data_IF_131867637302
#
_entry.id   IF_131867637302
#
_cell.length_a   1.000
_cell.length_b   1.000
_cell.length_c   1.000
_cell.angle_alpha   90.00
_cell.angle_beta   90.00
_cell.angle_gamma   90.00
#
_symmetry.space_group_name_H-M   'P 1'
#
loop_
_entity.id
_entity.type
_entity.pdbx_description
1 polymer ?
#
# COMPACT_ATOMS: atom_id res chain seq x y z
N UNK A 1 -46.39 -32.37 52.53
CA UNK A 1 -45.65 -32.84 50.82
C UNK A 1 -45.87 -32.40 49.72
N UNK A 2 -44.75 -31.76 48.96
CA UNK A 2 -44.70 -31.82 47.89
C UNK A 2 -43.62 -31.38 47.22
N UNK A 3 -42.98 -32.49 46.26
CA UNK A 3 -41.68 -32.31 45.77
C UNK A 3 -41.32 -31.47 45.03
N UNK A 4 -39.87 -30.69 45.18
CA UNK A 4 -39.05 -30.40 43.50
C UNK A 4 -39.56 -30.27 42.43
N UNK A 5 -39.11 -29.28 41.61
CA UNK A 5 -38.53 -29.63 40.55
C UNK A 5 -38.22 -27.81 40.56
N UNK A 6 -36.88 -27.62 40.63
CA UNK A 6 -35.49 -26.35 39.89
C UNK A 6 -35.73 -26.64 38.45
N UNK A 7 -35.78 -26.31 37.57
CA UNK A 7 -35.11 -26.57 35.96
C UNK A 7 -34.13 -25.93 35.73
N UNK A 8 -32.74 -25.97 35.82
CA UNK A 8 -31.54 -25.56 35.77
C UNK A 8 -32.18 -25.75 33.97
N UNK A 9 -32.23 -24.41 33.41
CA UNK A 9 -31.96 -24.02 31.57
C UNK A 9 -30.17 -23.55 31.90
N UNK A 10 -29.75 -24.53 30.81
CA UNK A 10 -28.49 -24.58 30.24
C UNK A 10 -28.85 -23.58 29.26
N UNK A 11 -28.37 -22.40 29.21
CA UNK A 11 -28.60 -20.95 27.99
C UNK A 11 -27.79 -21.20 27.46
N UNK A 12 -27.83 -22.00 26.21
CA UNK A 12 -26.52 -22.32 25.08
C UNK A 12 -26.79 -20.76 24.60
N UNK A 13 -25.17 -19.91 24.97
CA UNK A 13 -25.09 -19.09 24.24
C UNK A 13 -24.84 -19.29 22.68
N UNK A 14 -25.93 -19.20 21.73
CA UNK A 14 -25.27 -19.49 20.24
C UNK A 14 -24.40 -18.20 20.11
N UNK A 15 -23.14 -17.94 20.27
CA UNK A 15 -22.33 -17.47 19.51
C UNK A 15 -22.67 -17.26 18.50
N UNK A 16 -23.16 -16.31 17.63
CA UNK A 16 -22.78 -16.09 15.84
C UNK A 16 -21.53 -15.71 15.64
N UNK A 17 -20.78 -16.55 15.43
CA UNK A 17 -19.50 -16.80 14.99
C UNK A 17 -19.59 -16.18 13.27
N UNK A 18 -20.09 -14.49 13.37
CA UNK A 18 -19.64 -13.77 12.44
C UNK A 18 -18.46 -14.09 11.73
N UNK A 19 -17.73 -15.27 10.65
CA UNK A 19 -16.97 -15.97 10.52
C UNK A 19 -16.26 -14.51 10.00
N UNK A 20 -14.98 -14.12 10.91
CA UNK A 20 -13.85 -13.68 10.39
C UNK A 20 -13.21 -13.96 9.49
N UNK A 21 -13.72 -13.25 8.45
CA UNK A 21 -12.70 -13.19 7.02
C UNK A 21 -11.29 -13.08 7.44
N UNK A 22 -10.44 -13.18 7.07
CA UNK A 22 -8.62 -13.36 6.67
C UNK A 22 -8.87 -13.03 4.88
N UNK A 23 -8.23 -12.07 4.40
CA UNK A 23 -7.57 -12.04 3.14
C UNK A 23 -5.89 -12.21 3.22
N UNK A 24 -5.35 -13.08 2.25
CA UNK A 24 -4.01 -13.26 2.29
C UNK A 24 -3.31 -12.13 1.52
N UNK A 25 -2.51 -11.74 1.87
CA UNK A 25 -1.51 -10.90 1.32
C UNK A 25 -0.20 -11.59 0.67
N UNK A 26 -0.02 -12.00 -0.19
CA UNK A 26 1.12 -12.52 -0.65
C UNK A 26 2.34 -11.31 -1.73
N UNK A 27 3.59 -11.35 -1.14
CA UNK A 27 4.29 -10.19 -1.76
C UNK A 27 5.51 -10.67 -2.62
N UNK A 28 5.67 -10.58 -3.55
CA UNK A 28 6.80 -10.87 -4.79
C UNK A 28 7.61 -10.10 -4.87
N UNK A 29 8.83 -10.46 -4.10
CA UNK A 29 10.12 -9.80 -4.88
C UNK A 29 10.80 -10.15 -6.24
N UNK A 30 9.97 -9.65 -7.79
CA UNK A 30 10.24 -9.85 -9.20
C UNK A 30 11.92 -8.72 -9.21
N UNK A 31 11.62 -8.14 -8.63
CA UNK A 31 13.59 -7.24 -8.90
C UNK A 31 14.50 -8.13 -8.31
N UNK A 32 15.84 -7.77 -9.42
CA UNK A 32 17.16 -8.41 -9.44
C UNK A 32 18.41 -8.25 -8.14
N UNK A 33 17.02 -7.70 -7.13
CA UNK A 33 17.99 -7.34 -5.95
C UNK A 33 17.05 -7.58 -4.50
N UNK A 34 17.59 -7.86 -3.09
CA UNK A 34 16.63 -7.70 -2.13
C UNK A 34 16.22 -6.25 -2.14
N UNK A 35 14.81 -6.43 -1.10
CA UNK A 35 13.88 -5.07 -0.98
C UNK A 35 13.35 -5.52 0.48
N UNK A 36 13.09 -4.36 0.80
CA UNK A 36 12.97 -4.50 2.72
C UNK A 36 10.91 -3.85 2.29
N UNK A 37 9.90 -4.70 2.45
CA UNK A 37 8.27 -4.43 2.13
C UNK A 37 8.68 -3.56 3.35
N UNK A 38 7.32 -2.56 3.53
CA UNK A 38 6.79 -1.97 4.87
C UNK A 38 5.32 -2.38 4.96
N UNK A 39 4.58 -2.47 6.06
CA UNK A 39 3.40 -1.95 6.20
C UNK A 39 2.86 -1.17 6.97
N UNK A 40 1.44 -0.85 6.81
CA UNK A 40 1.15 0.15 7.55
C UNK A 40 -0.42 0.23 7.70
N UNK A 41 -0.98 -0.27 8.96
CA UNK A 41 -2.55 -0.20 9.28
C UNK A 41 -2.62 1.50 9.41
N UNK A 42 -3.79 1.98 8.25
CA UNK A 42 -4.12 3.76 8.72
C UNK A 42 -5.20 3.71 9.90
N UNK A 43 -5.33 4.73 10.40
CA UNK A 43 -5.99 5.57 11.02
C UNK A 43 -5.94 5.25 12.31
N UNK A 44 -4.55 4.76 13.11
CA UNK A 44 -3.89 4.33 13.97
C UNK A 44 -4.53 3.27 14.41
N UNK A 45 -5.07 2.60 14.04
CA UNK A 45 -5.77 1.32 14.52
C UNK A 45 -4.58 0.04 14.46
N UNK A 46 -4.73 -1.02 14.91
CA UNK A 46 -3.69 -1.85 15.51
C UNK A 46 -2.97 -2.46 13.73
N UNK A 47 -1.41 -1.93 13.92
CA UNK A 47 -0.60 -2.87 13.10
C UNK A 47 -0.66 -4.23 12.59
N UNK A 48 -0.41 -4.61 11.58
CA UNK A 48 -0.23 -6.08 11.03
C UNK A 48 1.11 -6.32 12.08
N UNK A 49 1.52 -7.92 12.13
CA UNK A 49 2.23 -8.77 13.31
C UNK A 49 3.59 -8.20 12.84
N UNK A 50 3.66 -8.03 10.91
CA UNK A 50 4.88 -7.43 10.76
C UNK A 50 4.80 -6.28 9.77
N UNK A 51 5.26 -5.38 10.66
CA UNK A 51 5.34 -3.90 10.03
C UNK A 51 6.30 -3.38 8.76
N UNK A 52 7.60 -4.93 8.71
CA UNK A 52 8.36 -4.91 7.96
C UNK A 52 9.16 -5.79 7.91
N UNK A 53 9.75 -6.20 6.73
CA UNK A 53 10.35 -7.49 6.55
C UNK A 53 11.60 -7.29 5.05
N UNK A 54 12.47 -8.61 5.53
CA UNK A 54 13.29 -8.87 4.00
C UNK A 54 12.82 -9.29 3.04
N UNK A 55 12.66 -9.15 1.94
CA UNK A 55 12.16 -10.00 1.14
C UNK A 55 13.28 -9.90 -0.09
N UNK A 56 13.97 -11.23 -0.35
CA UNK A 56 15.59 -11.59 -1.22
C UNK A 56 14.70 -11.18 -3.00
N UNK A 57 15.63 -11.32 -3.55
CA UNK A 57 14.72 -11.19 -4.84
C UNK A 57 14.36 -12.85 -5.32
N UNK A 58 13.29 -12.70 -6.33
CA UNK A 58 12.77 -14.26 -6.41
C UNK A 58 11.64 -14.58 -5.01
N UNK A 59 11.93 -14.23 -4.09
CA UNK A 59 11.09 -14.61 -2.75
C UNK A 59 9.80 -14.23 -2.57
N UNK A 60 9.14 -14.95 -1.72
CA UNK A 60 7.77 -14.42 -1.85
C UNK A 60 7.13 -14.49 -0.10
N UNK A 61 6.67 -13.65 0.34
CA UNK A 61 6.22 -13.70 2.01
C UNK A 61 4.43 -13.76 1.79
N UNK A 62 3.99 -14.34 2.58
CA UNK A 62 2.26 -13.79 2.76
C UNK A 62 2.21 -13.35 4.12
N UNK A 63 0.82 -12.66 4.70
CA UNK A 63 0.19 -12.05 5.61
C UNK A 63 -0.96 -12.39 5.44
N UNK A 64 -1.66 -12.86 6.70
CA UNK A 64 -2.67 -12.59 6.73
C UNK A 64 -3.47 -11.34 7.19
N UNK A 65 -4.47 -10.43 7.02
CA UNK A 65 -5.07 -9.49 7.36
C UNK A 65 -6.34 -10.00 7.21
N UNK A 66 -6.81 -9.50 8.56
CA UNK A 66 -8.63 -9.70 9.29
C UNK A 66 -9.31 -8.34 8.45
N UNK A 67 -10.26 -8.51 7.62
CA UNK A 67 -11.42 -8.00 7.48
C UNK A 67 -12.18 -7.15 8.24
N UNK A 68 -12.64 -6.02 8.89
CA UNK A 68 -12.30 -4.72 7.88
C UNK A 68 -10.46 -4.33 8.20
N UNK A 69 -10.25 -4.15 7.06
CA UNK A 69 -9.33 -3.45 7.13
C UNK A 69 -8.93 -2.05 5.91
N UNK A 70 -8.15 -1.59 6.53
CA UNK A 70 -7.17 -0.34 5.88
C UNK A 70 -5.95 -0.31 6.01
N UNK A 71 -5.20 0.02 4.71
CA UNK A 71 -3.86 0.13 4.79
C UNK A 71 -2.66 0.29 3.42
N UNK A 72 -1.60 0.16 4.21
CA UNK A 72 -0.89 0.54 2.45
C UNK A 72 0.68 0.11 2.41
N UNK A 73 1.11 -0.28 1.50
CA UNK A 73 2.26 -1.11 1.51
C UNK A 73 3.28 -0.34 0.59
N UNK A 74 4.13 -0.61 0.67
CA UNK A 74 5.38 0.03 -0.02
C UNK A 74 6.84 -0.93 -0.25
N UNK A 75 7.79 -0.87 -0.70
CA UNK A 75 8.84 -1.34 -0.24
C UNK A 75 10.14 -0.54 -0.30
N UNK A 76 11.00 -0.38 0.69
CA UNK A 76 12.51 -0.09 0.83
C UNK A 76 13.62 -0.09 0.04
N UNK A 77 14.20 0.34 -0.99
CA UNK A 77 15.59 -0.08 -1.50
C UNK A 77 17.23 0.38 -0.68
N UNK A 78 18.03 -0.24 -1.30
CA UNK A 78 19.43 0.17 -0.71
C UNK A 78 19.67 0.21 0.79
N UNK A 79 19.24 -0.67 1.50
CA UNK A 79 18.78 -0.84 2.72
C UNK A 79 20.04 -1.30 3.42
N UNK A 80 20.63 -1.02 4.46
CA UNK A 80 22.02 -1.42 5.13
C UNK A 80 21.69 -1.02 6.72
N UNK A 81 22.23 -1.91 7.66
CA UNK A 81 22.64 -1.67 8.82
C UNK A 81 24.06 -0.99 9.61
N UNK A 82 24.46 0.15 10.00
CA UNK A 82 25.57 0.40 10.52
C UNK A 82 25.23 0.80 11.88
N UNK A 83 25.89 0.12 13.03
CA UNK A 83 25.89 0.96 14.15
C UNK A 83 24.63 0.28 14.98
N UNK A 84 23.90 -0.56 14.36
CA UNK A 84 23.42 -1.24 15.02
C UNK A 84 21.80 -0.49 14.57
N UNK A 85 21.97 0.72 13.96
CA UNK A 85 20.85 1.30 12.92
C UNK A 85 20.47 0.91 11.46
N UNK A 86 19.31 0.41 11.15
CA UNK A 86 18.88 0.17 9.76
C UNK A 86 18.42 1.38 9.29
N UNK A 87 18.77 1.25 7.57
CA UNK A 87 18.61 2.61 6.85
C UNK A 87 17.72 2.28 5.69
N UNK A 88 17.70 3.29 5.11
CA UNK A 88 17.01 2.99 3.39
C UNK A 88 17.60 4.38 2.77
N UNK A 89 17.85 4.09 1.95
CA UNK A 89 17.75 5.11 0.57
C UNK A 89 17.10 5.82 0.07
N UNK A 90 15.48 4.68 -0.37
CA UNK A 90 14.39 5.00 -0.92
C UNK A 90 13.09 5.12 -0.06
N UNK A 91 12.12 5.67 0.69
CA UNK A 91 10.89 4.86 1.24
C UNK A 91 11.36 4.62 2.34
N UNK A 92 12.50 4.72 3.52
CA UNK A 92 12.75 4.26 4.57
C UNK A 92 11.95 4.76 6.12
N UNK A 93 11.66 4.08 6.43
CA UNK A 93 9.95 4.38 7.34
C UNK A 93 10.88 4.98 9.38
N UNK A 94 11.85 5.32 8.99
CA UNK A 94 12.66 5.89 10.31
C UNK A 94 12.67 5.38 11.54
N UNK A 95 12.31 3.87 11.49
CA UNK A 95 12.56 3.52 13.09
C UNK A 95 13.81 3.09 13.35
N UNK A 96 14.79 2.83 12.43
CA UNK A 96 16.42 2.26 12.78
C UNK A 96 16.19 0.88 12.53
N UNK A 97 15.18 0.15 12.51
CA UNK A 97 14.65 -1.22 12.13
C UNK A 97 14.22 -1.66 11.08
N UNK A 98 14.53 -3.19 10.56
CA UNK A 98 13.65 -3.75 9.90
C UNK A 98 11.97 -3.18 9.31
N UNK A 99 11.58 -3.64 10.71
CA UNK A 99 10.36 -3.51 11.08
C UNK A 99 9.71 -1.77 11.57
N UNK A 100 8.97 -1.56 10.21
CA UNK A 100 8.38 -0.27 10.69
C UNK A 100 7.42 0.78 11.88
N UNK A 101 6.99 -0.57 13.00
CA UNK A 101 6.80 -0.09 13.95
C UNK A 101 4.89 0.99 13.79
N UNK A 102 4.67 1.28 12.71
CA UNK A 102 3.41 1.95 12.57
C UNK A 102 4.10 3.24 11.97
N UNK A 103 5.31 3.55 11.47
CA UNK A 103 5.65 4.21 10.79
C UNK A 103 5.67 4.00 9.48
N UNK A 104 4.85 5.38 8.34
CA UNK A 104 4.47 5.15 6.63
C UNK A 104 6.62 5.60 6.56
N UNK A 105 6.68 5.21 5.37
CA UNK A 105 7.38 5.20 4.08
C UNK A 105 7.48 7.04 4.14
N UNK A 106 8.90 7.54 3.91
CA UNK A 106 9.48 8.79 4.09
C UNK A 106 9.78 8.87 1.99
N UNK A 107 8.58 9.64 1.73
CA UNK A 107 8.48 9.72 0.30
C UNK A 107 9.85 9.93 -0.20
N UNK A 108 9.91 10.34 -1.53
CA UNK A 108 9.37 9.03 -2.43
C UNK A 108 9.17 7.90 -2.45
N UNK A 109 7.60 7.32 -2.29
CA UNK A 109 7.51 5.80 -2.46
C UNK A 109 6.36 5.24 -3.28
N UNK A 110 6.82 4.40 -4.14
CA UNK A 110 5.04 3.83 -4.93
C UNK A 110 4.49 2.80 -3.31
N UNK A 111 3.19 3.18 -3.72
CA UNK A 111 2.62 2.89 -2.82
C UNK A 111 1.86 1.55 -3.27
N UNK A 112 1.23 0.33 -2.51
CA UNK A 112 -0.08 -0.29 -2.74
C UNK A 112 -1.03 -0.06 -1.59
N UNK A 113 -2.09 0.77 -2.31
CA UNK A 113 -3.50 1.03 -1.02
C UNK A 113 -4.78 -0.39 -0.98
N UNK A 114 -5.23 -0.48 0.07
CA UNK A 114 -5.95 -1.67 0.14
C UNK A 114 -6.91 -1.54 1.46
N UNK A 115 -8.10 -1.23 0.96
CA UNK A 115 -9.25 -1.15 1.60
C UNK A 115 -10.58 -2.17 1.40
N UNK A 116 -9.95 -3.26 2.49
CA UNK A 116 -10.66 -4.65 2.64
C UNK A 116 -12.29 -4.72 3.30
N UNK A 117 -13.33 -4.54 2.80
CA UNK A 117 -14.89 -4.27 3.53
C UNK A 117 -15.02 -5.45 4.68
N UNK A 118 -15.88 -4.84 5.46
CA UNK A 118 -16.55 -6.24 6.68
C UNK A 118 -17.18 -6.70 5.54
N UNK A 119 -17.75 -8.26 6.39
CA UNK A 119 -18.90 -9.03 5.37
C UNK A 119 -18.83 -9.48 4.27
N UNK A 120 -17.62 -9.42 3.53
CA UNK A 120 -16.92 -10.04 2.01
C UNK A 120 -18.17 -8.76 1.39
N UNK A 121 -17.76 -7.35 1.67
CA UNK A 121 -18.76 -6.52 1.15
C UNK A 121 -17.05 -5.82 -0.28
N UNK A 122 -17.45 -4.78 -0.75
CA UNK A 122 -16.55 -4.29 -2.03
C UNK A 122 -15.40 -3.82 -1.37
N UNK A 123 -14.02 -4.31 -1.27
CA UNK A 123 -12.93 -4.27 -1.63
C UNK A 123 -12.49 -2.87 -2.50
N UNK A 124 -11.61 -1.97 -2.17
CA UNK A 124 -11.36 -0.84 -3.04
C UNK A 124 -9.62 -1.21 -2.91
N UNK A 125 -9.14 -1.29 -4.04
CA UNK A 125 -7.51 -1.16 -4.24
C UNK A 125 -6.80 -0.47 -5.12
N UNK A 126 -5.83 -0.02 -5.06
CA UNK A 126 -4.87 0.66 -6.38
C UNK A 126 -3.10 0.61 -6.01
N UNK A 127 -3.01 1.30 -6.89
CA UNK A 127 -1.46 1.34 -7.43
C UNK A 127 -1.28 2.82 -7.50
N UNK A 128 -0.30 3.94 -5.89
CA UNK A 128 -0.45 5.09 -6.09
C UNK A 128 0.93 6.14 -6.29
N UNK A 129 0.85 6.64 -7.33
CA UNK A 129 2.16 7.84 -7.42
C UNK A 129 1.97 8.93 -6.37
N UNK A 130 0.81 9.37 -5.55
CA UNK A 130 0.85 10.36 -5.10
C UNK A 130 2.06 11.10 -4.13
N UNK A 131 2.36 9.91 -3.21
CA UNK A 131 3.76 9.95 -2.79
C UNK A 131 4.91 10.19 -3.18
N UNK A 132 4.69 9.70 -5.20
CA UNK A 132 5.91 9.68 -5.76
C UNK A 132 6.48 8.00 -6.14
N UNK A 133 7.71 8.13 -6.69
CA UNK A 133 7.71 6.56 -7.10
C UNK A 133 9.10 6.25 -6.46
N UNK A 134 9.53 4.83 -6.49
CA UNK A 134 11.31 4.56 -5.86
C UNK A 134 11.17 3.08 -7.22
N UNK A 135 9.91 2.68 -7.08
CA UNK A 135 10.46 1.12 -7.80
C UNK A 135 8.88 0.46 -8.37
N UNK A 136 8.96 -0.37 -9.42
CA UNK A 136 7.62 -0.82 -10.31
C UNK A 136 6.86 -1.62 -8.97
N UNK A 137 5.64 -1.36 -8.92
CA UNK A 137 4.95 -2.41 -8.35
C UNK A 137 3.07 -2.59 -9.23
N UNK A 138 2.89 -3.76 -8.47
CA UNK A 138 1.24 -4.61 -9.11
C UNK A 138 0.95 -4.80 -7.83
N UNK A 139 -0.96 -4.37 -8.16
CA UNK A 139 -1.78 -5.47 -7.27
C UNK A 139 -2.80 -6.29 -7.89
N UNK A 140 -2.89 -7.79 -7.47
CA UNK A 140 -3.65 -8.28 -8.26
C UNK A 140 -4.56 -9.20 -7.45
N UNK A 141 -6.13 -9.56 -7.66
CA UNK A 141 -6.65 -9.92 -6.78
C UNK A 141 -6.59 -11.82 -7.10
N UNK A 142 -6.67 -12.94 -6.24
CA UNK A 142 -7.07 -13.93 -6.61
C UNK A 142 -8.20 -14.20 -5.98
N UNK A 143 -9.43 -14.98 -6.40
CA UNK A 143 -10.76 -15.36 -6.40
C UNK A 143 -11.67 -13.75 -6.46
N UNK A 144 -12.44 -13.77 -5.55
CA UNK A 144 -13.44 -12.45 -5.39
C UNK A 144 -14.30 -12.78 -7.08
N UNK A 145 -15.22 -11.85 -6.76
CA UNK A 145 -16.37 -11.31 -7.52
C UNK A 145 -16.39 -10.01 -8.06
N UNK A 146 -16.88 -9.19 -9.25
CA UNK A 146 -16.78 -8.27 -9.77
C UNK A 146 -15.49 -8.25 -10.86
N UNK A 147 -15.42 -7.00 -11.17
CA UNK A 147 -14.53 -6.65 -11.93
C UNK A 147 -13.25 -7.07 -11.63
N UNK A 148 -12.22 -6.82 -10.12
CA UNK A 148 -11.21 -7.43 -9.92
C UNK A 148 -10.44 -8.00 -10.90
N UNK A 149 -9.79 -5.96 -11.62
CA UNK A 149 -9.00 -5.86 -12.12
C UNK A 149 -7.47 -5.66 -11.75
N UNK A 150 -6.44 -5.97 -11.68
CA UNK A 150 -5.49 -5.75 -11.49
C UNK A 150 -4.83 -4.31 -12.09
N UNK A 151 -3.93 -3.84 -11.15
CA UNK A 151 -3.72 -2.44 -11.25
C UNK A 151 -2.13 -2.29 -11.07
N UNK A 152 -0.75 -1.61 -11.80
CA UNK A 152 0.36 -1.77 -11.87
C UNK A 152 0.91 -0.47 -12.52
N UNK A 153 1.87 -0.06 -11.76
CA UNK A 153 2.55 0.80 -12.39
C UNK A 153 4.23 -0.02 -12.12
N UNK A 154 4.69 -0.53 -13.79
CA UNK A 154 5.65 -1.58 -14.53
C UNK A 154 6.52 -0.91 -14.68
N UNK A 155 6.56 0.30 -15.45
CA UNK A 155 7.15 1.58 -15.86
C UNK A 155 8.33 1.82 -14.76
N UNK A 156 9.68 2.24 -15.17
CA UNK A 156 11.04 2.80 -14.61
C UNK A 156 10.57 4.60 -14.56
N UNK A 157 9.79 4.85 -13.79
CA UNK A 157 9.65 6.41 -13.45
C UNK A 157 10.89 6.96 -13.50
N UNK A 158 11.82 6.35 -12.64
CA UNK A 158 12.78 7.34 -12.67
C UNK A 158 13.96 7.42 -13.73
N UNK A 159 13.51 6.67 -15.22
CA UNK A 159 14.38 6.89 -15.92
C UNK A 159 13.43 8.23 -16.90
N UNK A 160 13.02 8.71 -16.60
CA UNK A 160 12.32 10.08 -17.11
C UNK A 160 12.04 10.83 -16.14
N UNK A 161 12.34 11.02 -14.45
CA UNK A 161 11.98 12.01 -13.68
C UNK A 161 12.45 13.23 -13.81
N UNK A 162 11.64 13.77 -14.03
CA UNK A 162 12.13 15.97 -14.08
C UNK A 162 13.43 16.16 -13.15
N UNK A 163 14.66 16.76 -13.76
CA UNK A 163 15.53 17.37 -12.73
C UNK A 163 15.41 17.57 -11.71
N UNK A 164 14.12 18.34 -11.03
CA UNK A 164 13.30 19.01 -9.85
C UNK A 164 12.74 18.14 -9.13
N UNK A 165 12.21 17.09 -9.73
CA UNK A 165 11.71 15.89 -8.94
C UNK A 165 13.10 14.49 -8.36
N UNK A 166 14.10 14.41 -8.85
CA UNK A 166 14.52 13.40 -9.15
C UNK A 166 15.34 13.21 -7.27
N UNK A 167 15.55 12.42 -6.59
CA UNK A 167 16.23 12.12 -5.61
C UNK A 167 17.56 10.94 -5.99
N UNK A 168 18.53 11.42 -5.98
CA UNK A 168 20.00 10.86 -6.67
C UNK A 168 20.58 10.12 -5.26
N UNK A 169 21.13 8.79 -5.75
CA UNK A 169 22.29 8.32 -5.33
C UNK A 169 23.35 8.68 -5.15
N UNK A 170 24.48 8.37 -4.39
CA UNK A 170 26.05 8.59 -4.22
C UNK A 170 26.46 8.66 -5.78
N UNK A 171 26.46 7.21 -6.31
CA UNK A 171 27.06 7.55 -7.49
C UNK A 171 26.04 8.22 -8.41
N UNK A 172 25.04 9.33 -8.41
CA UNK A 172 24.52 10.10 -9.24
C UNK A 172 23.17 9.51 -10.07
N UNK A 173 22.79 8.41 -9.89
CA UNK A 173 21.92 7.30 -10.73
C UNK A 173 20.18 7.89 -9.57
N UNK A 174 19.53 8.59 -10.51
CA UNK A 174 18.33 8.43 -10.14
C UNK A 174 17.23 6.99 -9.28
N UNK A 175 17.60 7.26 -8.11
CA UNK A 175 17.00 6.23 -6.88
C UNK A 175 15.32 6.30 -7.02
N UNK A 176 14.72 7.57 -7.03
CA UNK A 176 13.31 7.99 -6.47
C UNK A 176 13.01 9.00 -7.06
N UNK A 177 11.74 9.24 -7.79
CA UNK A 177 11.10 10.12 -8.30
C UNK A 177 9.90 10.59 -7.21
N UNK A 178 9.85 12.25 -6.73
CA UNK A 178 9.40 13.25 -6.15
C UNK A 178 7.92 13.11 -6.94
N UNK A 179 6.73 13.24 -6.18
CA UNK A 179 5.71 13.85 -6.56
C UNK A 179 5.98 15.38 -6.44
N UNK A 180 5.14 15.84 -7.35
CA UNK A 180 5.01 17.41 -7.75
C UNK A 180 4.40 17.90 -5.80
N UNK A 181 3.67 17.28 -5.39
CA UNK A 181 2.90 17.66 -3.65
C UNK A 181 4.37 17.64 -3.20
N UNK A 182 4.95 16.17 -3.52
CA UNK A 182 6.60 16.15 -1.84
C UNK A 182 7.35 17.34 -2.36
N UNK A 183 7.61 17.51 -3.45
CA UNK A 183 8.54 18.34 -4.38
C UNK A 183 8.42 19.72 -3.93
N UNK A 184 7.51 20.08 -3.83
CA UNK A 184 7.11 21.91 -3.97
C UNK A 184 5.89 21.88 -2.45
N UNK A 185 5.41 21.18 -1.84
CA UNK A 185 4.25 21.48 -1.08
C UNK A 185 3.41 22.52 -0.79
N UNK A 186 2.74 22.62 -2.65
CA UNK A 186 1.63 23.76 -2.90
C UNK A 186 0.90 23.06 -3.10
N UNK A 187 -0.40 24.10 -2.50
CA UNK A 187 -1.95 23.45 -2.73
C UNK A 187 -2.30 22.78 -3.98
N UNK A 188 -2.30 23.21 -4.89
CA UNK A 188 -2.15 22.95 -6.44
C UNK A 188 -1.62 21.41 -6.82
N UNK A 189 -0.40 21.28 -6.36
CA UNK A 189 -0.21 20.21 -6.23
C UNK A 189 -0.34 18.84 -5.09
N UNK A 190 -0.76 19.73 -4.08
CA UNK A 190 -1.44 18.41 -2.97
C UNK A 190 -2.88 18.49 -2.71
N UNK A 191 -3.53 19.04 -3.67
CA UNK A 191 -4.94 19.02 -3.87
C UNK A 191 -5.57 19.33 -2.03
N UNK A 192 -4.79 20.52 -1.33
CA UNK A 192 -5.43 21.08 -0.42
C UNK A 192 -6.06 22.58 -0.37
N UNK A 193 -6.68 22.91 1.02
CA UNK A 193 -6.65 24.46 0.78
C UNK A 193 -8.41 24.67 -0.26
N UNK A 194 -7.57 25.43 -1.10
CA UNK A 194 -8.59 26.04 -2.44
C UNK A 194 -8.73 24.75 -3.46
N UNK A 195 -7.76 24.15 -3.59
CA UNK A 195 -7.13 22.75 -4.29
C UNK A 195 -8.14 21.66 -4.03
N UNK A 196 -8.91 21.51 -2.57
CA UNK A 196 -9.25 20.52 -2.22
C UNK A 196 -10.87 19.74 -2.46
N UNK A 197 -11.13 20.04 -4.12
CA UNK A 197 -11.75 19.24 -4.84
C UNK A 197 -11.43 18.88 -6.31
N UNK A 198 -11.78 17.54 -6.62
CA UNK A 198 -11.35 17.09 -8.05
C UNK A 198 -11.41 18.47 -9.55
N UNK A 199 -12.74 19.43 -8.98
CA UNK A 199 -13.01 20.07 -10.25
C UNK A 199 -11.57 21.31 -9.56
N UNK A 200 -11.53 21.79 -8.62
CA UNK A 200 -10.37 22.87 -8.21
C UNK A 200 -8.85 22.00 -8.82
N UNK A 201 -8.70 20.84 -8.76
CA UNK A 201 -7.58 20.24 -8.30
C UNK A 201 -7.41 19.67 -9.82
N UNK A 202 -7.34 19.75 -11.24
CA UNK A 202 -6.93 19.40 -12.16
C UNK A 202 -5.50 18.38 -12.04
N UNK A 203 -5.59 17.69 -13.53
CA UNK A 203 -3.64 17.52 -13.62
C UNK A 203 -2.99 18.29 -14.25
N UNK A 204 -1.79 18.43 -13.47
CA UNK A 204 -0.95 19.13 -14.02
C UNK A 204 0.46 18.54 -14.96
N UNK A 205 1.29 19.67 -15.23
CA UNK A 205 2.52 18.81 -16.22
C UNK A 205 2.82 17.64 -15.42
N UNK A 206 3.37 17.67 -13.82
CA UNK A 206 3.68 16.57 -13.30
C UNK A 206 2.99 15.14 -13.66
N UNK A 207 1.68 15.46 -12.92
CA UNK A 207 1.07 14.21 -12.96
C UNK A 207 0.74 13.68 -13.82
N UNK A 208 0.80 14.57 -15.17
CA UNK A 208 0.54 14.17 -16.71
C UNK A 208 1.91 12.42 -16.99
N UNK A 209 3.44 13.18 -15.91
CA UNK A 209 4.33 12.20 -16.63
C UNK A 209 4.11 11.14 -15.57
N UNK A 210 3.96 11.02 -14.39
CA UNK A 210 3.47 9.64 -13.89
C UNK A 210 2.38 8.71 -14.52
N UNK A 211 1.41 9.56 -14.92
CA UNK A 211 0.04 9.03 -15.33
C UNK A 211 0.50 8.13 -16.95
N UNK A 212 1.58 9.11 -17.94
CA UNK A 212 2.08 8.55 -19.07
C UNK A 212 2.58 6.93 -19.08
N UNK A 213 3.42 6.78 -17.67
CA UNK A 213 4.09 6.31 -17.10
C UNK A 213 3.29 4.58 -17.29
N UNK A 214 2.25 5.53 -16.27
CA UNK A 214 1.28 4.22 -15.39
C UNK A 214 0.19 4.55 -15.21
N UNK A 215 -1.05 3.96 -16.56
CA UNK A 215 -1.71 4.89 -16.98
C UNK A 215 -3.17 4.37 -15.68
N UNK A 216 -2.36 3.00 -15.04
CA UNK A 216 -3.53 2.35 -14.10
C UNK A 216 -3.21 2.71 -12.50
N UNK A 217 -2.41 3.38 -12.40
CA UNK A 217 -1.62 4.15 -11.45
C UNK A 217 -2.25 5.43 -10.63
N UNK A 218 -2.74 6.24 -9.89
CA UNK A 218 -3.09 6.81 -9.07
C UNK A 218 -1.58 8.29 -9.50
N UNK A 219 -2.02 9.09 -10.21
CA UNK A 219 -0.74 9.65 -10.65
C UNK A 219 -0.77 11.36 -9.52
N UNK A 220 -2.33 11.76 -9.15
CA UNK A 220 -2.01 12.56 -8.00
C UNK A 220 -3.61 12.16 -7.93
N UNK A 221 -4.02 13.20 -6.22
CA UNK A 221 -5.12 12.84 -5.23
C UNK A 221 -5.97 12.78 -5.60
N UNK A 222 -6.66 13.29 -6.44
CA UNK A 222 -8.00 12.79 -7.45
C UNK A 222 -8.27 12.26 -9.03
N UNK A 223 -7.07 10.95 -9.35
CA UNK A 223 -7.03 10.42 -10.39
C UNK A 223 -8.10 9.05 -9.95
N UNK A 224 -8.87 9.66 -9.57
CA UNK A 224 -10.04 8.03 -9.28
C UNK A 224 -10.51 7.40 -10.41
N UNK A 225 -10.93 7.92 -11.68
CA UNK A 225 -11.55 7.84 -12.98
C UNK A 225 -11.22 6.55 -13.76
N UNK A 226 -9.57 6.08 -13.46
CA UNK A 226 -9.05 5.28 -13.68
C UNK A 226 -7.63 4.47 -13.08
N UNK A 227 -8.16 5.01 -11.52
CA UNK A 227 -7.03 4.31 -11.09
C UNK A 227 -7.31 3.26 -9.44
N UNK A 228 -8.86 3.83 -9.26
CA UNK A 228 -9.73 2.86 -8.45
C UNK A 228 -9.81 1.77 -8.91
N UNK A 229 -9.85 0.47 -8.36
CA UNK A 229 -10.27 -0.67 -8.25
C UNK A 229 -10.84 -1.50 -7.50
N UNK A 230 -11.92 -2.49 -7.63
CA UNK A 230 -12.70 -2.83 -6.85
C UNK A 230 -12.80 -4.58 -6.97
N UNK A 231 -13.13 -5.53 -5.65
CA UNK A 231 -13.29 -6.45 -6.03
C UNK A 231 -14.17 -6.62 -4.91
N UNK A 232 -15.62 -7.78 -4.71
CA UNK A 232 -16.22 -8.39 -3.71
C UNK A 232 -15.61 -9.33 -3.42
N UNK A 233 -16.43 -10.11 -2.53
CA UNK A 233 -16.52 -11.69 -2.38
C UNK A 233 -15.14 -12.26 -1.77
N UNK A 234 -14.72 -11.10 -0.99
CA UNK A 234 -13.27 -11.81 -0.05
C UNK A 234 -12.36 -12.33 -0.90
N UNK A 235 -11.83 -11.51 -1.84
CA UNK A 235 -10.15 -11.85 -2.57
C UNK A 235 -9.05 -12.11 -1.60
N UNK A 236 -7.99 -12.91 -2.23
CA UNK A 236 -6.71 -12.77 -1.74
C UNK A 236 -6.25 -11.42 -2.34
N UNK A 237 -5.01 -11.30 -2.01
CA UNK A 237 -4.26 -10.13 -2.83
C UNK A 237 -2.58 -10.81 -3.42
N UNK A 238 -2.44 -10.36 -4.65
CA UNK A 238 -0.98 -10.52 -4.69
C UNK A 238 -0.19 -8.94 -5.12
N UNK A 239 0.81 -9.22 -4.25
CA UNK A 239 1.44 -7.81 -4.41
C UNK A 239 2.55 -8.14 -5.46
N UNK A 240 3.32 -7.60 -6.41
CA UNK A 240 4.59 -7.71 -6.80
C UNK A 240 5.49 -7.01 -7.55
N UNK A 241 6.53 -6.71 -6.94
CA UNK A 241 7.56 -5.73 -7.18
C UNK A 241 8.61 -5.92 -7.81
N UNK A 242 8.32 -4.97 -9.39
CA UNK A 242 9.43 -4.91 -10.46
C UNK A 242 8.62 -5.98 -11.06
N UNK A 243 6.78 -6.16 -11.06
CA UNK A 243 6.06 -7.30 -12.28
C UNK A 243 6.93 -7.26 -13.81
#
# INVERSE_FOLDING_TARGET
MMKTLALYGLTLALFFLSGAHSAKITFTNNCPRTIWPGTLTSDQKPQLPNTGFELASKASLTLNVQAPWKGRFWARTRCTTKSGKFTCETADCSTGQVACNGNGAIPPASLVEINIAANRGMDFYDVSLVDGFNLPVSVATRGGTGDCKATSCPANVNAVCPAELQVKGSDGSVLACKSACTAFNQPQYCCTGAFNTPKTCPPTKYSRIFKQQCPQAYSYAYDDSTSTFTCSGAPDYLITFCP
#
